data_IF_217659668610
#
_entry.id   IF_217659668610
#
_cell.length_a   1.000
_cell.length_b   1.000
_cell.length_c   1.000
_cell.angle_alpha   90.00
_cell.angle_beta   90.00
_cell.angle_gamma   90.00
#
_symmetry.space_group_name_H-M   'P 1'
#
loop_
_entity.id
_entity.type
_entity.pdbx_description
1 polymer ?
#
# COMPACT_ATOMS: atom_id res chain seq x y z
N UNK A 1 -1.48 -27.93 -8.48
CA UNK A 1 -0.69 -27.12 -7.84
C UNK A 1 0.40 -28.41 -7.18
N UNK A 2 1.53 -28.74 -8.30
CA UNK A 2 2.15 -29.88 -7.91
C UNK A 2 3.07 -29.64 -6.75
N UNK A 3 3.39 -27.98 -6.01
CA UNK A 3 4.31 -27.81 -5.20
C UNK A 3 4.00 -28.47 -3.49
N UNK A 4 2.43 -28.29 -3.37
CA UNK A 4 2.23 -28.84 -2.28
C UNK A 4 2.38 -29.98 -1.25
N UNK A 5 3.52 -30.80 -2.59
CA UNK A 5 4.04 -31.82 -2.03
C UNK A 5 4.97 -32.32 -1.12
N UNK A 6 6.00 -31.33 -1.07
CA UNK A 6 7.14 -30.97 -1.03
C UNK A 6 6.93 -29.97 0.51
N UNK A 7 6.30 -30.14 1.46
CA UNK A 7 5.80 -29.68 3.16
C UNK A 7 6.56 -30.43 4.24
N UNK A 8 6.95 -31.69 3.58
CA UNK A 8 7.52 -32.21 4.64
C UNK A 8 7.02 -32.88 6.07
N UNK A 9 5.86 -32.26 5.69
CA UNK A 9 4.54 -32.75 6.98
C UNK A 9 3.06 -32.19 6.80
N UNK A 10 2.18 -33.46 6.74
CA UNK A 10 0.88 -33.30 6.14
C UNK A 10 0.34 -34.24 7.56
N UNK A 11 -0.80 -33.39 7.70
CA UNK A 11 -1.65 -33.58 8.90
C UNK A 11 -3.15 -33.82 8.67
N UNK A 12 -3.23 -34.93 8.15
CA UNK A 12 -5.27 -34.91 8.18
C UNK A 12 -5.72 -35.16 9.23
N UNK A 13 -7.32 -33.68 9.28
CA UNK A 13 -7.44 -33.34 10.17
C UNK A 13 -9.12 -34.39 10.65
N UNK A 14 -9.29 -34.13 12.22
CA UNK A 14 -10.41 -35.14 12.61
C UNK A 14 -11.93 -34.76 11.74
N UNK A 15 -11.97 -33.62 11.61
CA UNK A 15 -13.17 -33.09 10.79
C UNK A 15 -13.94 -34.25 9.90
N UNK A 16 -13.41 -35.16 9.31
CA UNK A 16 -13.96 -36.17 8.41
C UNK A 16 -14.08 -35.35 6.98
N UNK A 17 -13.88 -34.15 6.30
CA UNK A 17 -14.38 -33.79 5.30
C UNK A 17 -12.68 -33.83 4.29
N UNK A 18 -11.48 -34.61 4.82
CA UNK A 18 -10.46 -34.25 3.76
C UNK A 18 -9.90 -32.93 3.71
N UNK A 19 -10.12 -32.55 5.27
CA UNK A 19 -9.27 -31.47 5.44
C UNK A 19 -7.88 -31.98 6.02
N UNK A 20 -6.58 -31.14 5.71
CA UNK A 20 -5.29 -31.33 6.28
C UNK A 20 -4.66 -29.88 6.37
N UNK A 21 -3.71 -30.18 7.56
CA UNK A 21 -2.75 -29.32 7.97
C UNK A 21 -1.56 -29.27 7.04
N UNK A 22 -0.75 -28.24 6.17
CA UNK A 22 0.19 -28.33 5.53
C UNK A 22 1.61 -27.48 6.56
N UNK A 23 2.27 -28.01 6.68
CA UNK A 23 3.07 -27.15 7.58
C UNK A 23 5.01 -27.36 6.78
N UNK A 24 5.24 -25.46 7.12
CA UNK A 24 6.47 -25.25 6.08
C UNK A 24 7.08 -24.46 7.62
N UNK A 25 8.68 -24.35 7.33
CA UNK A 25 9.51 -23.69 8.09
C UNK A 25 9.31 -22.24 7.16
N UNK A 26 9.31 -20.99 7.96
CA UNK A 26 10.06 -19.35 7.68
C UNK A 26 10.37 -18.50 8.48
N UNK A 27 10.70 -17.93 7.87
CA UNK A 27 12.03 -16.88 8.46
C UNK A 27 10.75 -16.22 9.71
N UNK A 28 10.99 -15.72 11.03
CA UNK A 28 10.18 -15.67 11.69
C UNK A 28 9.74 -13.92 11.90
N UNK A 29 10.63 -12.80 10.76
CA UNK A 29 10.84 -11.54 10.70
C UNK A 29 9.68 -11.39 9.45
N UNK A 30 8.92 -12.21 8.95
CA UNK A 30 8.28 -11.98 7.99
C UNK A 30 6.61 -11.55 8.59
N UNK A 31 5.80 -10.78 8.10
CA UNK A 31 4.25 -10.54 8.48
C UNK A 31 3.80 -11.00 6.95
N UNK A 32 2.84 -12.41 7.24
CA UNK A 32 2.00 -12.89 6.47
C UNK A 32 0.61 -12.94 6.29
N UNK A 33 -0.01 -13.00 5.45
CA UNK A 33 -1.81 -12.65 5.60
C UNK A 33 -2.08 -14.11 5.75
N UNK A 34 -3.20 -13.78 6.72
CA UNK A 34 -3.67 -15.01 7.20
C UNK A 34 -4.88 -15.76 6.23
N UNK A 35 -5.44 -14.65 5.38
CA UNK A 35 -6.41 -15.37 4.41
C UNK A 35 -6.40 -14.81 3.15
N UNK A 36 -6.38 -15.78 1.77
CA UNK A 36 -5.86 -15.05 0.59
C UNK A 36 -7.47 -15.34 0.14
N UNK A 37 -8.26 -14.07 -1.37
CA UNK A 37 -9.53 -13.83 -1.34
C UNK A 37 -9.41 -15.20 -2.50
N UNK A 38 -8.46 -15.59 -3.07
CA UNK A 38 -8.32 -16.35 -4.38
C UNK A 38 -8.22 -18.27 -4.00
N UNK A 39 -8.02 -18.25 -2.72
CA UNK A 39 -7.94 -19.77 -2.14
C UNK A 39 -9.10 -19.81 -0.89
N UNK A 40 -9.94 -19.93 -1.35
CA UNK A 40 -11.28 -19.93 -0.34
C UNK A 40 -11.37 -21.45 0.16
N UNK A 41 -11.38 -21.07 1.32
CA UNK A 41 -11.57 -22.50 2.41
C UNK A 41 -10.19 -22.68 2.88
N UNK A 42 -8.82 -22.05 2.84
CA UNK A 42 -7.86 -22.22 2.97
C UNK A 42 -7.20 -21.32 4.34
N UNK A 43 -7.11 -21.24 5.49
CA UNK A 43 -6.40 -20.27 5.94
C UNK A 43 -4.73 -20.66 6.32
N UNK A 44 -4.64 -19.79 6.57
CA UNK A 44 -2.93 -19.40 6.12
C UNK A 44 -2.40 -19.01 7.68
N UNK A 45 -2.12 -19.88 8.71
CA UNK A 45 -1.69 -19.61 9.95
C UNK A 45 -0.36 -19.31 10.07
N UNK A 46 0.32 -18.17 9.99
CA UNK A 46 1.87 -17.44 10.76
C UNK A 46 1.88 -17.07 12.02
N UNK A 47 0.39 -17.28 12.67
CA UNK A 47 0.77 -16.54 14.28
C UNK A 47 -0.43 -17.85 14.66
N UNK A 48 -0.75 -17.66 16.21
CA UNK A 48 -1.65 -18.13 17.20
C UNK A 48 -1.24 -19.56 17.07
N UNK A 49 -2.59 -21.17 16.85
CA UNK A 49 -2.41 -22.39 17.29
C UNK A 49 -3.24 -23.02 16.35
N UNK A 50 -2.76 -24.32 16.55
CA UNK A 50 -3.43 -25.08 15.52
C UNK A 50 -3.58 -26.72 16.66
N UNK A 51 -4.11 -27.34 16.57
CA UNK A 51 -5.01 -28.66 16.89
C UNK A 51 -3.45 -29.66 16.31
N UNK A 52 -2.53 -30.28 17.61
CA UNK A 52 -1.46 -30.75 17.22
C UNK A 52 -2.46 -32.65 17.26
N UNK A 53 -1.37 -33.41 16.67
CA UNK A 53 -1.20 -34.74 15.77
C UNK A 53 -1.57 -35.68 17.24
N UNK A 54 -2.36 -36.14 17.18
CA UNK A 54 -3.07 -37.41 17.83
C UNK A 54 -3.65 -37.02 18.94
N UNK A 55 -4.28 -35.82 18.55
CA UNK A 55 -5.96 -34.97 19.49
C UNK A 55 -6.63 -35.44 18.51
N UNK A 56 -8.04 -35.55 19.37
CA UNK A 56 -9.47 -36.19 19.02
C UNK A 56 -10.15 -34.67 18.94
N UNK A 57 -10.79 -34.72 17.52
CA UNK A 57 -11.70 -34.11 16.70
C UNK A 57 -13.22 -34.00 17.71
N UNK A 58 -13.73 -33.26 17.95
CA UNK A 58 -15.22 -32.84 18.09
C UNK A 58 -16.21 -34.25 17.40
N UNK A 59 -16.18 -34.38 16.37
CA UNK A 59 -16.57 -35.35 15.46
C UNK A 59 -16.32 -36.64 15.50
N UNK A 60 -15.46 -36.98 16.27
CA UNK A 60 -14.77 -38.54 16.79
C UNK A 60 -13.73 -38.88 16.04
N UNK A 61 -12.96 -38.00 15.31
CA UNK A 61 -11.85 -38.28 13.87
C UNK A 61 -10.46 -37.93 14.91
N UNK A 62 -9.38 -38.52 14.43
CA UNK A 62 -8.22 -38.04 14.70
C UNK A 62 -7.27 -37.35 13.93
N UNK A 63 -6.62 -36.39 14.70
CA UNK A 63 -5.55 -35.48 13.74
C UNK A 63 -4.21 -36.78 13.45
N UNK A 64 -3.94 -37.77 12.35
CA UNK A 64 -3.33 -38.33 11.75
C UNK A 64 -2.48 -38.09 10.89
N UNK A 65 -1.39 -38.24 10.99
CA UNK A 65 -0.07 -37.85 10.02
C UNK A 65 -0.41 -38.34 8.89
N UNK A 66 -0.68 -37.98 7.63
CA UNK A 66 -0.99 -38.27 6.41
C UNK A 66 0.33 -38.62 5.74
N UNK A 67 1.42 -37.62 6.06
CA UNK A 67 2.61 -37.92 5.13
C UNK A 67 3.81 -37.16 5.71
N UNK A 68 4.84 -37.27 6.12
CA UNK A 68 6.17 -37.04 6.48
C UNK A 68 6.13 -37.21 7.89
N UNK A 69 7.45 -36.27 8.52
CA UNK A 69 7.57 -36.16 9.89
C UNK A 69 7.82 -34.84 10.45
N UNK A 70 7.90 -34.52 11.79
CA UNK A 70 8.45 -33.31 12.59
C UNK A 70 9.43 -32.75 12.40
N UNK A 71 10.29 -33.48 12.24
CA UNK A 71 11.51 -33.24 12.24
C UNK A 71 12.05 -32.72 10.92
N UNK A 72 11.31 -33.61 9.66
CA UNK A 72 11.36 -33.28 7.98
C UNK A 72 11.02 -31.99 7.84
N UNK A 73 10.24 -31.21 8.43
CA UNK A 73 9.29 -29.78 8.10
C UNK A 73 10.18 -29.07 6.85
N UNK A 74 9.93 -28.72 5.75
CA UNK A 74 10.63 -28.40 5.27
C UNK A 74 10.66 -26.75 4.96
N UNK A 75 11.54 -25.95 4.66
CA UNK A 75 10.87 -24.68 4.39
C UNK A 75 10.04 -24.06 3.09
N UNK A 76 9.29 -23.22 3.96
CA UNK A 76 7.91 -22.36 2.82
C UNK A 76 9.03 -21.99 1.31
N UNK A 77 7.58 -22.73 0.13
CA UNK A 77 8.33 -22.29 -1.13
C UNK A 77 8.33 -20.60 -1.30
N UNK A 78 9.33 -20.10 -1.83
CA UNK A 78 9.76 -18.39 -2.19
C UNK A 78 7.98 -18.33 -3.29
N UNK A 79 7.18 -18.68 -3.84
CA UNK A 79 5.83 -18.53 -4.58
C UNK A 79 4.89 -18.32 -3.22
N UNK A 80 4.96 -19.51 -2.21
CA UNK A 80 4.03 -19.27 -1.17
C UNK A 80 4.54 -18.10 -0.25
N UNK A 81 5.48 -17.87 -0.05
CA UNK A 81 5.99 -16.69 0.64
C UNK A 81 5.39 -15.34 -0.07
N UNK A 82 6.46 -15.10 -1.03
CA UNK A 82 5.31 -14.13 -1.74
C UNK A 82 4.36 -13.31 -1.76
N UNK A 83 3.19 -14.92 -2.39
CA UNK A 83 1.98 -14.97 -2.33
C UNK A 83 1.46 -14.36 -1.04
N UNK A 84 1.39 -14.83 -0.28
CA UNK A 84 1.30 -14.38 1.19
C UNK A 84 1.66 -13.10 2.07
N UNK A 85 3.15 -12.62 1.07
CA UNK A 85 3.71 -11.48 1.89
C UNK A 85 2.78 -10.32 2.22
N UNK A 86 2.80 -9.85 3.32
CA UNK A 86 1.32 -8.81 3.70
C UNK A 86 2.59 -7.63 2.65
N UNK A 87 1.58 -7.30 2.22
CA UNK A 87 1.49 -5.68 1.47
C UNK A 87 1.19 -5.00 2.50
N UNK A 88 2.23 -4.39 3.29
CA UNK A 88 1.98 -2.98 4.64
C UNK A 88 1.43 -2.13 3.75
N UNK A 89 0.34 -2.00 2.72
CA UNK A 89 -0.64 -0.59 2.46
C UNK A 89 -1.06 -0.86 3.57
N UNK A 90 -1.43 0.80 4.39
CA UNK A 90 -2.31 1.26 5.31
C UNK A 90 -2.74 2.50 4.43
N UNK A 91 -4.54 2.06 4.66
CA UNK A 91 -5.32 2.82 4.01
C UNK A 91 -5.76 4.18 4.79
N UNK A 92 -4.62 5.38 4.44
CA UNK A 92 -4.87 6.14 5.24
C UNK A 92 -5.77 7.31 4.40
N UNK A 93 -6.73 7.87 5.37
CA UNK A 93 -7.83 9.16 4.80
C UNK A 93 -6.66 10.51 5.17
N UNK A 94 -6.72 10.86 3.98
CA UNK A 94 -6.36 12.12 3.11
C UNK A 94 -7.34 12.77 2.69
N UNK A 95 -7.74 14.13 3.48
CA UNK A 95 -8.74 14.91 2.54
C UNK A 95 -9.95 14.38 1.89
N UNK A 96 -10.53 12.61 3.03
CA UNK A 96 -11.57 11.95 2.50
C UNK A 96 -10.98 10.85 1.40
N UNK A 97 -9.71 10.78 0.81
CA UNK A 97 -9.27 9.70 0.05
C UNK A 97 -8.20 8.86 1.04
N UNK A 98 -8.26 7.61 0.15
CA UNK A 98 -7.78 6.47 0.88
C UNK A 98 -6.59 6.63 0.31
N UNK A 99 -5.70 6.67 0.95
CA UNK A 99 -4.20 6.64 0.58
C UNK A 99 -3.58 5.12 1.18
N UNK A 100 -2.83 4.22 0.23
CA UNK A 100 -1.85 3.38 0.63
C UNK A 100 -0.80 3.98 0.77
N UNK A 101 0.13 3.69 2.09
CA UNK A 101 1.50 4.15 2.43
C UNK A 101 2.33 3.17 2.64
N UNK A 102 3.30 2.81 2.66
CA UNK A 102 4.27 1.95 2.46
C UNK A 102 5.37 2.47 3.30
N UNK A 103 6.06 1.58 4.26
CA UNK A 103 7.26 2.00 4.60
C UNK A 103 8.19 3.04 4.38
N UNK A 104 8.59 2.17 2.69
CA UNK A 104 9.50 2.91 2.05
C UNK A 104 8.86 4.47 1.50
N UNK A 105 7.77 4.88 1.38
CA UNK A 105 7.59 5.75 1.26
C UNK A 105 7.48 6.76 2.46
N UNK A 106 7.49 6.38 3.58
CA UNK A 106 7.71 7.05 5.04
C UNK A 106 9.27 7.40 4.99
N UNK A 107 10.09 6.47 4.79
CA UNK A 107 11.39 6.98 4.02
C UNK A 107 11.61 7.90 3.62
N UNK A 108 11.91 7.72 2.15
CA UNK A 108 11.62 8.58 1.22
C UNK A 108 11.07 10.34 1.61
N UNK A 109 9.85 10.23 2.32
CA UNK A 109 9.13 11.82 2.67
C UNK A 109 10.57 11.79 3.85
N UNK A 110 10.87 11.36 4.87
CA UNK A 110 11.51 11.71 5.56
C UNK A 110 13.29 12.07 5.18
N UNK A 111 13.44 11.57 4.18
CA UNK A 111 14.66 11.65 3.59
C UNK A 111 14.68 13.02 3.24
N UNK A 112 13.81 13.73 2.89
CA UNK A 112 13.50 15.25 2.48
C UNK A 112 13.81 15.91 3.77
N UNK A 113 13.46 15.50 5.02
CA UNK A 113 12.80 16.68 6.13
C UNK A 113 14.70 16.42 6.69
N UNK A 114 15.02 17.41 7.53
CA UNK A 114 16.36 17.72 8.00
C UNK A 114 15.68 17.11 9.72
N UNK A 115 16.13 16.13 10.61
CA UNK A 115 15.93 15.70 11.45
C UNK A 115 16.65 17.20 12.81
N UNK A 116 17.16 18.21 12.48
CA UNK A 116 17.61 19.64 13.37
C UNK A 116 16.52 20.58 13.12
N UNK A 117 14.66 20.04 13.49
CA UNK A 117 14.10 20.48 13.26
C UNK A 117 13.32 21.07 14.93
N UNK A 118 12.40 21.94 15.05
CA UNK A 118 11.78 22.07 16.28
C UNK A 118 11.53 20.83 17.02
N UNK A 119 11.44 20.74 18.45
CA UNK A 119 11.54 19.77 19.11
C UNK A 119 9.20 19.49 18.97
N UNK A 120 8.70 20.28 18.73
CA UNK A 120 7.26 20.22 18.69
C UNK A 120 6.92 19.32 16.87
N UNK A 121 7.89 19.71 16.08
CA UNK A 121 7.96 19.27 14.77
C UNK A 121 7.81 17.76 15.06
N UNK A 122 9.10 18.14 15.19
CA UNK A 122 10.20 16.48 15.57
C UNK A 122 8.91 15.24 16.66
N UNK A 123 8.54 15.65 17.49
CA UNK A 123 7.22 14.65 18.04
C UNK A 123 5.98 14.71 17.03
N UNK A 124 6.14 15.48 16.09
CA UNK A 124 4.93 15.44 15.51
C UNK A 124 4.73 14.46 14.68
N UNK A 125 6.07 14.50 14.06
CA UNK A 125 6.99 13.02 12.92
C UNK A 125 6.55 12.09 13.41
N UNK A 126 7.20 11.69 14.75
CA UNK A 126 7.26 10.33 15.49
C UNK A 126 5.91 10.28 15.59
N UNK A 127 5.13 11.17 16.18
CA UNK A 127 3.35 10.71 16.00
C UNK A 127 2.80 9.94 14.64
N UNK A 128 3.08 10.77 13.84
CA UNK A 128 2.73 10.38 12.48
C UNK A 128 3.30 8.89 11.71
N UNK A 129 4.43 8.78 11.96
CA UNK A 129 4.93 7.84 12.08
C UNK A 129 4.54 6.28 12.66
N UNK A 130 4.49 6.36 13.77
CA UNK A 130 3.62 5.66 14.71
C UNK A 130 1.67 5.49 13.95
N UNK A 131 1.33 6.38 13.76
CA UNK A 131 -0.09 6.26 13.98
C UNK A 131 0.07 5.59 12.18
N UNK A 132 0.96 6.11 11.24
CA UNK A 132 1.07 5.34 9.71
C UNK A 132 0.96 4.10 9.81
N UNK A 133 2.10 3.64 10.62
CA UNK A 133 2.47 1.95 10.68
C UNK A 133 1.95 1.44 11.95
N UNK A 134 1.32 1.73 12.65
CA UNK A 134 0.43 1.37 13.65
C UNK A 134 0.95 0.69 14.70
N UNK A 135 2.41 1.27 14.86
CA UNK A 135 3.08 1.14 15.98
C UNK A 135 4.44 0.38 15.78
N UNK A 136 4.55 -0.17 14.37
CA UNK A 136 5.67 -0.76 13.74
C UNK A 136 6.79 0.21 13.19
N UNK A 137 7.09 1.37 13.28
CA UNK A 137 7.80 2.35 12.30
C UNK A 137 9.14 3.02 13.42
N UNK A 138 9.58 2.40 14.83
CA UNK A 138 10.13 2.70 15.82
C UNK A 138 11.54 3.30 14.89
N UNK A 139 11.58 2.00 14.39
CA UNK A 139 13.19 1.97 13.72
C UNK A 139 13.36 3.11 12.43
N UNK A 140 12.55 3.44 12.07
CA UNK A 140 12.57 4.08 10.94
C UNK A 140 12.56 5.75 11.49
N UNK A 141 11.97 5.97 12.45
CA UNK A 141 11.83 7.12 13.00
C UNK A 141 12.54 7.39 13.82
N UNK A 142 13.72 6.39 14.15
CA UNK A 142 15.19 5.97 14.96
C UNK A 142 16.13 6.46 14.34
N UNK A 143 16.29 5.64 12.78
CA UNK A 143 17.19 5.87 12.13
C UNK A 143 17.20 7.61 11.56
N UNK A 144 16.30 8.16 11.41
CA UNK A 144 16.07 9.02 10.73
C UNK A 144 16.30 10.06 12.12
N UNK A 145 16.10 9.80 13.23
CA UNK A 145 16.37 11.01 14.41
C UNK A 145 17.95 10.96 14.34
N UNK A 146 18.04 9.57 14.37
CA UNK A 146 19.72 9.94 14.16
C UNK A 146 20.52 10.29 13.84
N UNK A 147 20.51 11.52 12.98
CA UNK A 147 21.15 11.66 11.61
C UNK A 147 21.16 13.79 12.44
N UNK A 148 20.22 13.68 13.22
CA UNK A 148 20.51 14.97 13.83
C UNK A 148 21.11 15.48 14.91
N UNK A 149 21.75 16.32 14.81
CA UNK A 149 22.51 16.72 16.24
C UNK A 149 22.15 16.92 17.38
N UNK A 150 20.92 16.86 17.82
CA UNK A 150 20.14 16.66 19.10
C UNK A 150 19.28 15.38 20.00
N UNK A 151 19.84 14.87 18.87
CA UNK A 151 19.66 12.95 18.85
C UNK A 151 20.45 12.62 20.59
N UNK A 152 19.22 11.56 20.97
CA UNK A 152 19.88 10.90 21.98
C UNK A 152 18.62 9.96 22.03
N UNK A 153 19.39 8.91 22.18
CA UNK A 153 19.25 7.32 22.06
C UNK A 153 18.34 6.61 23.24
N UNK A 154 18.61 7.43 24.51
CA UNK A 154 17.82 6.63 25.67
C UNK A 154 16.88 7.38 25.53
N UNK A 155 16.23 8.43 25.46
CA UNK A 155 14.80 9.14 25.14
C UNK A 155 13.85 8.56 24.10
N UNK A 156 14.26 7.93 23.13
CA UNK A 156 13.64 7.84 21.76
C UNK A 156 12.30 6.44 22.44
N UNK A 157 12.84 5.60 22.95
CA UNK A 157 12.16 4.12 23.62
C UNK A 157 10.66 5.03 24.39
N UNK A 158 11.02 5.99 25.57
CA UNK A 158 10.01 6.08 26.14
C UNK A 158 9.02 7.19 25.53
N UNK A 159 9.41 7.94 24.31
CA UNK A 159 8.42 8.57 23.79
C UNK A 159 8.04 8.17 22.71
N UNK A 160 8.96 7.18 22.30
CA UNK A 160 7.57 5.83 20.85
C UNK A 160 6.40 5.57 22.02
N UNK A 161 6.67 5.37 22.92
CA UNK A 161 5.15 4.35 23.90
C UNK A 161 4.72 5.62 24.57
N UNK A 162 4.79 6.82 24.49
CA UNK A 162 3.97 7.90 25.05
C UNK A 162 3.14 8.23 23.47
N UNK A 163 3.49 7.85 22.22
CA UNK A 163 2.92 8.34 21.04
C UNK A 163 1.50 7.18 21.33
N UNK A 164 0.14 7.80 20.35
CA UNK A 164 -1.00 7.10 20.32
C UNK A 164 -2.34 7.13 21.59
N UNK A 165 -1.99 7.99 22.52
CA UNK A 165 -2.97 7.85 23.64
C UNK A 165 -3.57 9.97 22.93
N UNK A 166 -2.95 10.19 22.34
CA UNK A 166 -4.01 11.71 21.92
C UNK A 166 -5.44 11.18 21.43
N UNK A 167 -5.91 12.04 21.59
CA UNK A 167 -7.57 12.27 21.07
C UNK A 167 -7.99 12.80 19.98
N UNK A 168 -6.64 13.36 19.35
CA UNK A 168 -6.42 14.04 17.96
C UNK A 168 -5.60 13.39 17.25
N UNK A 169 -5.56 12.26 16.19
CA UNK A 169 -4.26 11.85 15.93
C UNK A 169 -3.75 12.10 15.12
N UNK A 170 -2.35 12.34 14.87
CA UNK A 170 -1.47 13.25 14.07
C UNK A 170 -1.27 12.04 13.37
N UNK A 171 -1.59 12.13 11.91
CA UNK A 171 -1.42 10.52 10.81
C UNK A 171 -0.45 11.16 9.63
N UNK A 172 -0.56 10.32 8.74
CA UNK A 172 0.34 10.80 7.40
C UNK A 172 0.20 12.01 6.54
N UNK A 173 -0.61 12.51 6.70
CA UNK A 173 -1.12 13.98 6.16
C UNK A 173 0.42 15.16 6.97
N UNK A 174 0.15 14.88 8.30
CA UNK A 174 1.06 15.85 9.08
C UNK A 174 2.61 15.58 8.23
N UNK A 175 3.01 14.46 7.94
CA UNK A 175 4.18 13.80 7.42
C UNK A 175 4.26 14.49 5.97
N UNK A 176 3.33 14.03 5.56
CA UNK A 176 3.30 14.98 4.13
C UNK A 176 2.85 16.19 3.95
N UNK A 177 2.84 16.71 4.86
CA UNK A 177 2.53 18.16 4.33
C UNK A 177 3.95 18.67 5.21
N UNK A 178 4.64 18.58 5.77
CA UNK A 178 6.58 18.96 5.94
C UNK A 178 6.92 18.22 5.06
N UNK A 179 7.10 16.99 4.49
CA UNK A 179 8.45 16.29 3.46
C UNK A 179 7.55 17.59 1.94
N UNK A 180 6.67 17.92 1.66
CA UNK A 180 6.29 18.96 1.01
C UNK A 180 6.70 19.90 0.91
N UNK A 181 6.59 20.62 2.32
CA UNK A 181 7.33 21.94 2.70
C UNK A 181 9.01 21.71 2.18
N UNK A 182 9.69 20.56 2.67
CA UNK A 182 11.30 20.25 2.26
C UNK A 182 11.41 20.18 0.93
N UNK A 183 10.40 20.19 -0.03
CA UNK A 183 10.55 19.65 -1.44
C UNK A 183 10.06 18.28 -1.96
N UNK A 184 9.54 17.36 -0.94
CA UNK A 184 9.16 16.62 -1.83
C UNK A 184 7.81 16.45 -2.27
N UNK A 185 7.95 16.07 -3.63
CA UNK A 185 7.08 15.47 -5.39
C UNK A 185 6.90 14.03 -4.75
N UNK A 186 5.43 14.05 -4.52
CA UNK A 186 4.86 12.61 -4.45
C UNK A 186 4.99 12.11 -5.98
N UNK A 187 5.48 10.71 -6.28
CA UNK A 187 5.92 10.30 -7.59
C UNK A 187 4.10 9.82 -7.71
N UNK A 188 2.94 10.14 -8.94
CA UNK A 188 2.26 10.04 -8.99
C UNK A 188 2.32 8.75 -10.47
N UNK A 189 2.43 7.58 -9.96
CA UNK A 189 2.49 6.57 -11.24
C UNK A 189 1.01 6.60 -11.37
N UNK A 190 0.46 6.96 -12.37
CA UNK A 190 -0.87 6.95 -13.41
C UNK A 190 -0.78 5.15 -13.85
N UNK A 191 -1.53 4.30 -12.95
CA UNK A 191 -1.39 3.08 -13.85
C UNK A 191 -2.57 3.66 -14.82
N UNK A 192 -2.30 3.97 -15.99
CA UNK A 192 -3.16 3.73 -17.38
C UNK A 192 -3.03 2.27 -17.60
N UNK A 193 -4.08 2.42 -17.30
CA UNK A 193 -5.45 0.76 -17.65
C UNK A 193 -6.01 1.46 -18.55
N UNK A 194 -5.29 2.23 -19.56
CA UNK A 194 -5.96 3.11 -20.82
C UNK A 194 -6.94 2.49 -21.27
N UNK A 195 -8.37 3.26 -21.15
CA UNK A 195 -9.41 2.62 -21.89
C UNK A 195 -8.87 2.49 -23.40
N UNK A 196 -8.55 1.47 -24.33
CA UNK A 196 -8.22 1.88 -25.27
C UNK A 196 -9.12 2.09 -26.37
N UNK A 197 -9.17 3.87 -26.17
CA UNK A 197 -9.93 4.50 -26.72
C UNK A 197 -8.95 4.50 -28.11
N UNK A 198 -9.03 3.41 -29.04
CA UNK A 198 -8.91 2.78 -29.99
C UNK A 198 -10.28 3.56 -30.88
N UNK A 199 -11.02 4.48 -30.46
CA UNK A 199 -11.60 5.28 -30.96
C UNK A 199 -10.96 6.25 -32.24
N UNK A 200 -10.07 5.49 -33.15
CA UNK A 200 -9.80 5.96 -34.62
C UNK A 200 -11.16 6.55 -35.41
N UNK A 201 -12.30 7.39 -34.78
CA UNK A 201 -13.48 7.69 -35.49
C UNK A 201 -13.23 7.24 -36.76
N UNK A 202 -13.90 6.51 -37.26
CA UNK A 202 -13.79 6.22 -39.31
C UNK A 202 -14.22 7.70 -39.32
N UNK A 203 -13.62 9.21 -39.56
CA UNK A 203 -13.97 10.02 -40.25
C UNK A 203 -14.42 9.88 -42.11
N UNK A 204 -14.10 8.97 -42.49
CA UNK A 204 -14.82 8.39 -43.75
C UNK A 204 -16.88 8.18 -43.75
N UNK A 205 -17.63 9.65 -43.50
CA UNK A 205 -18.25 9.33 -43.85
C UNK A 205 -19.32 11.04 -42.88
N UNK A 206 -18.51 11.51 -42.55
CA UNK A 206 -19.12 13.16 -42.41
C UNK A 206 -19.72 13.93 -43.38
N UNK A 207 -20.89 14.44 -42.77
CA UNK A 207 -21.36 15.31 -43.76
C UNK A 207 -20.44 16.82 -44.19
N UNK A 208 -19.64 16.78 -43.42
CA UNK A 208 -18.46 17.97 -44.18
C UNK A 208 -16.99 17.60 -44.03
N UNK A 209 -16.01 18.40 -44.29
CA UNK A 209 -14.48 18.15 -44.35
C UNK A 209 -14.31 18.99 -42.80
N UNK A 210 -13.71 18.13 -41.89
CA UNK A 210 -13.60 18.50 -41.01
C UNK A 210 -12.00 18.68 -40.57
N UNK A 211 -11.02 18.58 -41.42
CA UNK A 211 -9.56 18.53 -41.56
C UNK A 211 -9.04 19.56 -40.97
N UNK A 212 -9.53 21.03 -41.71
CA UNK A 212 -8.83 22.25 -41.27
C UNK A 212 -9.55 22.65 -39.80
N UNK A 213 -10.10 21.91 -38.94
CA UNK A 213 -10.19 22.41 -37.60
C UNK A 213 -9.87 22.00 -36.70
N UNK A 214 -9.13 22.97 -36.30
CA UNK A 214 -8.28 23.04 -34.91
C UNK A 214 -9.04 22.49 -33.59
N UNK A 215 -9.20 21.84 -32.57
CA UNK A 215 -9.95 20.99 -31.82
C UNK A 215 -9.01 21.68 -30.54
N UNK A 216 -8.40 21.74 -30.79
CA UNK A 216 -7.26 22.87 -29.31
C UNK A 216 -7.30 24.30 -29.29
N UNK A 217 -8.00 24.35 -30.58
CA UNK A 217 -7.81 26.21 -30.52
C UNK A 217 -9.29 26.92 -31.07
N UNK A 218 -10.02 26.62 -30.59
CA UNK A 218 -11.34 26.73 -30.88
C UNK A 218 -11.80 27.99 -31.04
N UNK A 219 -12.17 28.63 -32.31
CA UNK A 219 -12.28 30.61 -32.53
C UNK A 219 -13.19 30.81 -31.39
N UNK A 220 -12.91 32.54 -31.69
CA UNK A 220 -13.51 33.04 -30.76
C UNK A 220 -13.52 33.19 -29.04
N UNK A 221 -14.92 33.28 -28.50
CA UNK A 221 -14.78 33.56 -27.24
C UNK A 221 -14.22 31.95 -26.37
N UNK A 222 -14.70 30.94 -26.91
CA UNK A 222 -14.14 29.58 -26.57
C UNK A 222 -12.64 29.70 -26.32
N UNK A 223 -12.15 30.44 -27.45
CA UNK A 223 -10.57 29.49 -27.62
C UNK A 223 -9.78 31.23 -26.66
N UNK A 224 -10.57 32.30 -26.39
CA UNK A 224 -9.95 33.12 -25.56
C UNK A 224 -9.51 32.79 -24.17
N UNK A 225 -10.68 32.15 -23.94
CA UNK A 225 -11.06 31.28 -22.42
C UNK A 225 -10.11 30.30 -22.63
N UNK A 226 -10.24 29.00 -23.28
CA UNK A 226 -9.53 28.06 -23.22
C UNK A 226 -7.57 28.34 -23.15
N UNK A 227 -7.41 29.96 -23.95
CA UNK A 227 -5.87 30.29 -23.77
C UNK A 227 -5.77 31.00 -22.58
N UNK A 228 -6.83 31.96 -21.80
CA UNK A 228 -6.58 32.27 -20.40
C UNK A 228 -6.93 30.80 -19.64
N UNK A 229 -7.32 30.24 -19.64
CA UNK A 229 -7.11 28.72 -18.68
C UNK A 229 -5.45 28.25 -18.69
N UNK A 230 -4.91 28.12 -19.79
CA UNK A 230 -3.70 27.21 -20.25
C UNK A 230 -2.71 28.60 -19.52
N UNK A 231 -2.81 29.74 -19.86
CA UNK A 231 -1.29 30.85 -19.59
C UNK A 231 -1.54 31.04 -17.52
N UNK A 232 -2.96 30.22 -17.55
CA UNK A 232 -2.85 30.17 -15.29
C UNK A 232 -2.28 28.54 -14.66
N UNK A 233 -1.83 27.78 -15.74
CA UNK A 233 -1.26 26.62 -15.41
C UNK A 233 0.74 26.62 -15.67
N UNK A 234 1.10 25.89 -14.87
CA UNK A 234 2.07 25.84 -14.92
C UNK A 234 2.79 24.87 -16.29
N UNK A 235 1.64 23.76 -16.44
CA UNK A 235 1.79 23.24 -17.39
C UNK A 235 0.69 23.12 -18.13
N UNK A 236 0.66 23.72 -19.51
CA UNK A 236 -0.56 23.62 -20.36
C UNK A 236 -1.36 22.24 -20.68
N UNK A 237 -2.46 22.09 -20.62
CA UNK A 237 -3.60 21.06 -20.68
C UNK A 237 -4.52 21.84 -21.68
N UNK A 238 -3.76 21.50 -22.96
CA UNK A 238 -4.35 21.94 -23.93
C UNK A 238 -6.29 21.62 -23.91
N UNK A 239 -6.46 20.23 -24.36
CA UNK A 239 -7.47 18.90 -24.22
C UNK A 239 -8.47 19.75 -23.19
N UNK A 240 -7.92 19.48 -21.89
CA UNK A 240 -8.95 19.99 -20.80
C UNK A 240 -9.17 21.39 -20.95
N UNK A 241 -8.13 22.80 -21.05
CA UNK A 241 -8.99 23.38 -21.01
C UNK A 241 -9.88 24.39 -21.84
N UNK A 242 -9.93 23.40 -22.99
CA UNK A 242 -11.18 23.54 -24.34
C UNK A 242 -12.00 23.19 -23.93
N UNK A 243 -12.64 21.47 -23.07
CA UNK A 243 -13.75 21.17 -22.57
C UNK A 243 -13.72 22.10 -21.57
N UNK A 244 -13.07 22.38 -20.69
CA UNK A 244 -13.72 23.35 -19.31
C UNK A 244 -14.10 24.58 -19.85
N UNK A 245 -13.26 24.91 -20.73
CA UNK A 245 -13.81 26.65 -21.66
C UNK A 245 -15.32 26.15 -22.15
N UNK A 246 -15.76 24.96 -23.20
CA UNK A 246 -17.02 24.85 -23.55
C UNK A 246 -18.35 24.52 -22.47
N UNK A 247 -17.24 23.88 -21.34
CA UNK A 247 -18.20 23.84 -20.14
C UNK A 247 -18.79 24.82 -19.75
N UNK A 248 -17.83 26.02 -19.43
CA UNK A 248 -18.37 27.31 -18.40
C UNK A 248 -19.28 28.14 -19.46
N UNK A 249 -18.71 27.68 -21.05
CA UNK A 249 -19.52 29.02 -21.81
C UNK A 249 -21.15 28.38 -22.14
N UNK A 250 -21.62 26.81 -22.06
CA UNK A 250 -23.00 26.36 -22.37
C UNK A 250 -23.13 25.28 -23.16
#
# INVERSE_FOLDING_TARGET
IPSLADCGLVVNTGSGGGSQHLYYKVSSELALQGKHDDYEGIDFKSSGFVVGIGSQHKSGGSYEIASGSIDDIADAPVELVELLKKKHKKRVLLNDQHIDVSGSEVVEMLSCIDPDLEYDVWVKLGMAIHETMNGEGFRIWDEWSAAGSKYDASEMESKWFSFGKSPSPVGLGTLLYYAELAGYSRPVSFDSSEPSITDKQDLNGLPCDISNIDLLRPPEFVGEIAGFINSQCRYPRENLAVGAALSAVG
#
